data_IF_803934879946
#
_entry.id   IF_803934879946
#
_cell.length_a   1.000
_cell.length_b   1.000
_cell.length_c   1.000
_cell.angle_alpha   90.00
_cell.angle_beta   90.00
_cell.angle_gamma   90.00
#
_symmetry.space_group_name_H-M   'P 1'
#
loop_
_entity.id
_entity.type
_entity.pdbx_description
1 polymer ?
#
# COMPACT_ATOMS: atom_id res chain seq x y z
N UNK A 1 -14.69 13.78 -10.08
CA UNK A 1 -13.92 13.34 -11.06
C UNK A 1 -13.65 11.99 -10.63
N UNK A 2 -14.42 10.69 -11.98
CA UNK A 2 -13.98 9.40 -11.69
C UNK A 2 -12.75 8.92 -11.18
N UNK A 3 -12.40 8.23 -10.59
CA UNK A 3 -11.08 7.42 -10.38
C UNK A 3 -11.07 6.59 -12.07
N UNK A 4 -10.16 6.34 -12.95
CA UNK A 4 -9.68 6.01 -14.14
C UNK A 4 -9.28 5.08 -14.27
N UNK A 5 -9.37 4.28 -12.88
CA UNK A 5 -9.35 2.95 -13.14
C UNK A 5 -10.47 2.04 -12.12
N UNK A 6 -11.57 1.92 -12.35
CA UNK A 6 -12.63 1.62 -11.08
C UNK A 6 -12.50 0.01 -11.08
N UNK A 7 -11.77 -0.55 -12.04
CA UNK A 7 -11.83 -2.15 -11.80
C UNK A 7 -10.13 -2.48 -10.81
N UNK A 8 -9.71 -1.60 -10.42
CA UNK A 8 -8.13 -1.67 -9.81
C UNK A 8 -8.27 -1.46 -8.28
N UNK A 9 -9.24 -1.94 -7.48
CA UNK A 9 -9.07 -1.24 -5.98
C UNK A 9 -7.96 -1.42 -5.39
N UNK A 10 -7.30 -0.09 -5.06
CA UNK A 10 -5.71 -0.04 -4.45
C UNK A 10 -5.83 0.45 -3.14
N UNK A 11 -5.50 -1.18 -2.79
CA UNK A 11 -5.06 -1.42 -0.94
C UNK A 11 -3.92 0.33 -0.57
N UNK A 12 -4.34 0.74 0.52
CA UNK A 12 -3.17 1.74 1.48
C UNK A 12 -3.01 0.59 2.83
N UNK A 13 -1.55 0.29 2.83
CA UNK A 13 -1.34 -0.61 4.11
C UNK A 13 0.23 0.22 4.91
N UNK A 14 0.22 0.09 5.74
CA UNK A 14 1.30 1.11 6.77
C UNK A 14 2.05 -0.63 7.50
N UNK A 15 3.48 -0.49 7.37
CA UNK A 15 4.08 -1.54 7.84
C UNK A 15 5.28 -0.79 8.56
N UNK A 16 5.94 -1.33 9.70
CA UNK A 16 7.15 -1.82 10.07
C UNK A 16 8.28 -2.55 9.06
N UNK A 17 9.26 -2.21 9.05
CA UNK A 17 10.31 -3.41 8.58
C UNK A 17 10.99 -4.24 9.59
N UNK A 18 11.89 -4.88 9.79
CA UNK A 18 12.63 -5.72 11.06
C UNK A 18 13.48 -4.57 11.16
N UNK A 19 13.77 -3.24 10.59
CA UNK A 19 14.93 -2.10 11.17
C UNK A 19 13.71 -1.56 12.83
N UNK A 20 12.81 -1.45 11.83
CA UNK A 20 11.71 -0.52 12.78
C UNK A 20 11.21 0.78 11.68
N UNK A 21 11.79 0.85 11.21
CA UNK A 21 11.09 1.94 9.30
C UNK A 21 9.96 1.72 9.22
N UNK A 22 9.20 2.50 9.15
CA UNK A 22 7.92 3.00 8.55
C UNK A 22 7.86 2.56 7.00
N UNK A 23 6.74 1.47 6.62
CA UNK A 23 6.88 1.50 5.26
C UNK A 23 5.41 2.20 4.68
N UNK A 24 5.22 3.06 4.49
CA UNK A 24 3.47 3.24 3.20
C UNK A 24 3.84 2.35 1.65
N UNK A 25 2.81 1.58 1.79
CA UNK A 25 2.77 0.45 0.56
C UNK A 25 1.19 0.49 -0.09
N UNK A 26 1.44 0.62 -1.25
CA UNK A 26 -0.20 0.86 -2.02
C UNK A 26 -0.36 -0.67 -2.94
N UNK A 27 -0.86 -1.49 -2.93
CA UNK A 27 -1.01 -2.63 -3.86
C UNK A 27 -2.55 -2.76 -4.25
N UNK A 28 -2.80 -4.07 -5.35
CA UNK A 28 -3.82 -4.27 -5.44
C UNK A 28 -3.79 -6.26 -5.34
N UNK A 29 -4.68 -6.76 -5.49
CA UNK A 29 -5.47 -7.50 -5.84
C UNK A 29 -5.25 -8.15 -6.98
N UNK A 30 -4.92 -9.55 -7.73
CA UNK A 30 -4.75 -9.57 -9.19
C UNK A 30 -5.07 -11.34 -9.07
N UNK A 31 -6.44 -11.89 -9.70
CA UNK A 31 -6.65 -12.89 -9.70
C UNK A 31 -5.64 -13.77 -11.30
N UNK A 32 -4.48 -14.56 -10.90
CA UNK A 32 -3.81 -14.70 -12.20
C UNK A 32 -3.98 -16.35 -12.15
N UNK A 33 -4.22 -17.09 -13.00
CA UNK A 33 -4.46 -18.45 -13.23
C UNK A 33 -4.96 -19.05 -12.01
N UNK A 34 -6.35 -18.50 -11.74
CA UNK A 34 -6.60 -19.21 -10.45
C UNK A 34 -6.58 -18.86 -8.85
N UNK A 35 -5.18 -17.71 -9.15
CA UNK A 35 -4.61 -17.65 -8.05
C UNK A 35 -4.54 -16.07 -7.56
N UNK A 36 -4.83 -15.86 -6.10
CA UNK A 36 -4.68 -14.41 -5.44
C UNK A 36 -3.08 -13.87 -5.68
N UNK A 37 -2.88 -12.95 -6.32
CA UNK A 37 -1.59 -12.32 -6.28
C UNK A 37 -1.70 -10.90 -5.95
N UNK A 38 -0.65 -10.92 -4.93
CA UNK A 38 -0.39 -9.05 -4.96
C UNK A 38 -0.22 -8.86 -6.62
N UNK A 39 -0.32 -7.53 -6.80
CA UNK A 39 0.34 -6.36 -7.59
C UNK A 39 0.87 -5.10 -6.55
N UNK A 40 2.02 -5.34 -6.40
CA UNK A 40 2.44 -3.77 -5.86
C UNK A 40 2.41 -2.92 -6.62
N UNK A 41 2.04 -1.07 -6.27
CA UNK A 41 2.11 -0.15 -6.88
C UNK A 41 2.69 0.75 -6.44
N UNK A 42 3.16 0.93 -5.01
CA UNK A 42 4.19 1.98 -4.56
C UNK A 42 4.43 1.61 -3.13
N UNK A 43 5.92 1.52 -2.96
CA UNK A 43 6.78 0.79 -1.21
C UNK A 43 7.41 2.31 -1.36
N UNK A 44 7.57 3.20 -0.30
CA UNK A 44 7.62 4.02 -0.23
C UNK A 44 8.16 4.07 1.52
N UNK A 45 9.34 4.72 2.17
CA UNK A 45 9.22 4.82 3.99
C UNK A 45 8.79 6.10 4.06
N UNK A 46 8.07 6.08 5.04
CA UNK A 46 7.29 7.44 5.45
C UNK A 46 7.75 8.45 6.07
N UNK A 47 7.28 9.57 5.54
CA UNK A 47 8.19 10.81 6.62
C UNK A 47 7.52 10.73 7.85
N UNK A 48 8.80 11.44 9.11
CA UNK A 48 7.87 11.84 10.43
C UNK A 48 6.66 12.53 10.66
N UNK A 49 6.29 13.43 9.39
CA UNK A 49 5.14 14.02 9.89
C UNK A 49 4.26 12.95 10.00
N UNK A 50 3.97 11.70 8.86
CA UNK A 50 2.93 11.28 8.73
C UNK A 50 3.08 10.13 9.58
N UNK A 51 3.86 9.65 10.02
CA UNK A 51 4.37 8.73 10.86
C UNK A 51 3.13 9.25 11.88
N UNK A 52 3.72 10.40 13.01
CA UNK A 52 3.40 10.78 13.85
C UNK A 52 1.72 11.40 13.24
N UNK A 53 0.77 11.32 12.90
CA UNK A 53 -0.46 11.48 12.13
C UNK A 53 -1.65 10.08 12.81
N UNK A 54 0.12 9.09 11.88
CA UNK A 54 -0.52 7.67 12.11
C UNK A 54 -1.21 7.43 13.20
N UNK A 55 0.34 7.43 13.87
CA UNK A 55 0.44 7.08 15.55
C UNK A 55 -0.50 8.07 16.97
N UNK A 56 -1.35 9.00 16.64
CA UNK A 56 -2.21 9.56 16.99
C UNK A 56 -3.47 9.15 16.93
#
# INVERSE_FOLDING_TARGET
MADPHPGEPRMRAIGRTEAGRYVFLVFMFRTISSQTRLRPISARYMHQKEIDHYEQ
#
